data_IF_048032848617
#
_entry.id   IF_048032848617
#
_cell.length_a   1.000
_cell.length_b   1.000
_cell.length_c   1.000
_cell.angle_alpha   90.00
_cell.angle_beta   90.00
_cell.angle_gamma   90.00
#
_symmetry.space_group_name_H-M   'P 1'
#
loop_
_entity.id
_entity.type
_entity.pdbx_description
1 polymer ?
#
# COMPACT_ATOMS: atom_id res chain seq x y z
N UNK A 1 -5.62 -2.03 -15.50
CA UNK A 1 -5.32 -1.44 -14.56
C UNK A 1 -4.11 -1.58 -13.89
N UNK A 2 -3.32 -0.87 -13.60
CA UNK A 2 -2.55 -1.10 -12.68
C UNK A 2 -2.17 -0.93 -11.03
N UNK A 3 -1.87 -2.15 -10.24
CA UNK A 3 -1.59 -2.27 -9.06
C UNK A 3 -0.36 -1.96 -8.47
N UNK A 4 -0.28 -1.03 -7.45
CA UNK A 4 0.87 -0.97 -6.95
C UNK A 4 -0.07 -1.59 -4.96
N UNK A 5 1.14 -2.39 -4.75
CA UNK A 5 0.81 -3.43 -3.65
C UNK A 5 2.10 -3.62 -2.57
N UNK A 6 1.56 -3.11 -1.30
CA UNK A 6 1.85 -2.53 -0.03
C UNK A 6 1.39 -3.57 1.01
N UNK A 7 3.19 -4.52 1.54
CA UNK A 7 2.55 -5.24 2.17
C UNK A 7 3.55 -5.22 3.81
N UNK A 8 2.87 -4.98 4.74
CA UNK A 8 3.19 -4.73 6.05
C UNK A 8 3.49 -5.83 6.97
N UNK A 9 4.62 -6.10 7.60
CA UNK A 9 4.45 -8.03 8.25
C UNK A 9 5.24 -7.52 9.74
N UNK A 10 4.00 -8.01 10.41
CA UNK A 10 4.64 -8.11 12.04
C UNK A 10 4.98 -6.82 12.83
N UNK A 11 3.60 -5.84 12.78
CA UNK A 11 4.20 -4.36 13.31
C UNK A 11 4.24 -5.21 15.22
N UNK A 12 5.42 -4.33 15.47
CA UNK A 12 5.64 -4.38 16.82
C UNK A 12 4.06 -3.98 18.23
N UNK A 13 3.63 -2.94 17.64
CA UNK A 13 2.14 -2.66 18.30
C UNK A 13 1.28 -2.45 17.11
N UNK A 14 0.65 -3.69 16.83
CA UNK A 14 -0.63 -3.44 15.86
C UNK A 14 -1.06 -2.41 15.71
N UNK A 15 -2.23 -2.32 17.72
CA UNK A 15 -3.00 -1.53 17.79
C UNK A 15 -2.80 -0.27 17.40
N UNK A 16 -1.33 0.25 17.79
CA UNK A 16 -0.58 1.49 17.72
C UNK A 16 -0.46 1.81 16.16
N UNK A 17 0.03 0.69 15.12
CA UNK A 17 0.10 0.71 13.51
C UNK A 17 -1.09 1.05 12.96
N UNK A 18 -2.69 0.10 13.74
CA UNK A 18 -3.65 0.29 12.88
C UNK A 18 -3.75 1.97 12.98
N UNK A 19 -4.36 2.30 14.19
CA UNK A 19 -4.01 3.95 14.63
C UNK A 19 -3.11 4.92 13.54
N UNK A 20 -2.32 4.84 13.32
CA UNK A 20 -1.13 5.88 12.96
C UNK A 20 -1.59 5.59 11.62
N UNK A 21 -1.33 4.57 10.96
CA UNK A 21 -1.90 4.30 9.89
C UNK A 21 -3.07 4.81 9.25
N UNK A 22 -4.07 4.68 9.71
CA UNK A 22 -5.34 5.28 9.69
C UNK A 22 -5.53 6.54 9.57
N UNK A 23 -4.44 7.34 10.26
CA UNK A 23 -4.73 8.90 10.56
C UNK A 23 -3.65 9.69 10.32
N UNK A 24 -2.71 9.28 9.78
CA UNK A 24 -1.64 9.54 9.29
C UNK A 24 -1.50 9.25 8.19
N UNK A 25 -0.89 7.93 7.74
CA UNK A 25 -0.84 7.46 6.42
C UNK A 25 -1.99 7.53 5.53
N UNK A 26 -2.73 7.00 5.75
CA UNK A 26 -4.10 7.38 4.66
C UNK A 26 -4.59 8.36 4.14
N UNK A 27 -4.31 9.28 5.07
CA UNK A 27 -4.63 10.98 4.06
C UNK A 27 -3.27 10.89 3.31
N UNK A 28 -1.61 10.42 3.43
CA UNK A 28 -0.84 11.07 2.39
C UNK A 28 -0.94 9.92 0.81
N UNK A 29 -1.83 8.98 1.08
CA UNK A 29 -1.76 8.02 0.25
C UNK A 29 -3.19 8.15 -0.55
N UNK A 30 -4.03 9.24 0.04
CA UNK A 30 -5.29 9.86 -0.67
C UNK A 30 -4.68 11.15 -1.89
N UNK A 31 -3.68 11.39 -1.37
CA UNK A 31 -2.96 12.27 -1.88
C UNK A 31 -2.55 11.82 -3.49
N UNK A 32 -1.80 10.97 -3.45
CA UNK A 32 -1.13 11.01 -4.91
C UNK A 32 -1.72 10.96 -6.09
N UNK A 33 -1.33 11.77 -6.91
CA UNK A 33 -1.62 12.25 -8.52
C UNK A 33 -2.34 10.72 -9.21
N UNK A 34 -3.20 10.53 -9.68
CA UNK A 34 -3.72 9.76 -10.55
C UNK A 34 -4.07 8.53 -9.88
N UNK A 35 -4.17 8.48 -8.34
CA UNK A 35 -4.79 7.14 -7.54
C UNK A 35 -6.19 7.23 -8.04
N UNK A 36 -6.65 5.88 -8.18
CA UNK A 36 -7.99 5.44 -8.65
C UNK A 36 -8.62 4.93 -7.79
N UNK A 37 -7.97 4.02 -7.11
CA UNK A 37 -8.64 3.18 -5.76
C UNK A 37 -7.65 2.51 -4.46
N UNK A 38 -7.81 2.75 -3.67
CA UNK A 38 -6.99 2.18 -2.25
C UNK A 38 -8.09 1.64 -1.49
N UNK A 39 -7.48 0.15 -1.28
CA UNK A 39 -8.15 -0.98 -0.36
C UNK A 39 -6.90 -1.17 0.64
N UNK A 40 -7.60 -1.33 1.52
CA UNK A 40 -6.64 -1.86 2.76
C UNK A 40 -7.80 -3.61 3.43
N UNK A 41 -6.61 -4.41 3.81
CA UNK A 41 -6.98 -5.82 4.12
C UNK A 41 -6.01 -6.31 4.95
N UNK A 42 -7.04 -6.91 5.99
CA UNK A 42 -5.70 -7.62 7.36
C UNK A 42 -6.41 -9.28 6.63
N UNK A 43 -5.01 -9.75 6.07
CA UNK A 43 -5.50 -11.15 5.76
C UNK A 43 -5.25 -12.44 6.56
N UNK A 44 -6.14 -13.52 6.52
CA UNK A 44 -5.78 -14.15 7.13
C UNK A 44 -4.93 -15.31 6.83
N UNK A 45 -4.38 -16.12 6.93
CA UNK A 45 -3.49 -16.86 6.91
C UNK A 45 -4.22 -18.65 6.40
N UNK A 46 -3.41 -18.97 5.44
CA UNK A 46 -4.53 -20.59 5.11
C UNK A 46 -3.63 -21.12 4.75
N UNK A 47 -2.36 -20.94 5.46
CA UNK A 47 -1.09 -21.35 4.88
C UNK A 47 -0.09 -21.22 6.18
N UNK A 48 1.00 -20.99 5.39
CA UNK A 48 1.95 -20.16 6.25
C UNK A 48 1.81 -19.02 6.28
N UNK A 49 2.59 -18.06 6.46
CA UNK A 49 2.40 -16.37 6.97
C UNK A 49 1.66 -15.70 6.48
N UNK A 50 1.08 -14.69 6.78
CA UNK A 50 0.45 -13.94 6.05
C UNK A 50 0.91 -12.52 6.59
N UNK A 51 1.15 -11.41 5.50
CA UNK A 51 1.19 -10.13 6.26
C UNK A 51 -0.06 -9.85 6.70
N UNK A 52 0.35 -8.84 7.79
CA UNK A 52 -0.36 -8.21 8.99
C UNK A 52 -1.15 -7.34 7.95
N UNK A 53 -1.27 -6.18 7.38
CA UNK A 53 -1.46 -5.24 6.16
C UNK A 53 -1.45 -5.17 5.07
N UNK A 54 -2.24 -5.67 3.58
CA UNK A 54 -1.43 -5.43 2.49
C UNK A 54 -2.71 -4.17 1.84
N UNK A 55 -2.22 -3.29 1.51
CA UNK A 55 -2.64 -2.13 1.29
C UNK A 55 -2.68 -2.31 -0.58
N UNK A 56 -3.46 -1.97 -1.43
CA UNK A 56 -3.55 -2.02 -2.83
C UNK A 56 -3.92 -0.42 -3.38
N UNK A 57 -3.28 0.03 -4.81
CA UNK A 57 -3.40 1.23 -5.01
C UNK A 57 -3.16 1.34 -6.21
N UNK A 58 -4.39 1.74 -6.82
CA UNK A 58 -4.98 1.25 -8.58
C UNK A 58 -4.93 2.61 -9.42
N UNK A 59 -4.03 2.26 -10.11
CA UNK A 59 -4.12 3.67 -10.99
C UNK A 59 -4.39 2.94 -12.82
N UNK A 60 -5.02 4.01 -13.72
CA UNK A 60 -5.31 3.12 -14.76
C UNK A 60 -4.14 2.50 -15.80
N UNK A 61 -3.08 3.02 -15.84
CA UNK A 61 -1.80 2.31 -16.32
C UNK A 61 -0.54 2.13 -15.74
N UNK A 62 0.56 1.85 -16.04
CA UNK A 62 2.37 1.69 -15.90
C UNK A 62 2.46 3.46 -16.12
N UNK A 63 2.53 3.91 -16.71
CA UNK A 63 2.54 5.50 -17.35
C UNK A 63 1.99 6.38 -15.56
N UNK A 64 0.76 6.19 -15.21
CA UNK A 64 0.08 6.87 -14.34
C UNK A 64 1.05 6.36 -13.02
N UNK A 65 1.00 5.02 -12.56
CA UNK A 65 1.62 4.85 -11.72
C UNK A 65 3.25 5.22 -11.33
N UNK A 66 4.04 5.35 -12.81
CA UNK A 66 5.32 5.74 -12.79
C UNK A 66 5.58 7.70 -12.39
N UNK A 67 4.34 7.81 -13.35
CA UNK A 67 4.25 9.64 -12.61
C UNK A 67 3.84 9.95 -10.88
N UNK A 68 3.28 9.05 -10.70
CA UNK A 68 2.66 9.02 -8.99
C UNK A 68 4.15 8.54 -7.87
N UNK A 69 4.60 7.29 -8.57
CA UNK A 69 5.85 7.20 -7.33
C UNK A 69 6.60 8.14 -8.06
N UNK A 70 7.13 9.28 -9.03
CA UNK A 70 7.87 10.66 -9.06
C UNK A 70 7.38 11.38 -8.04
N UNK A 71 6.27 11.38 -7.47
CA UNK A 71 5.23 12.89 -7.31
C UNK A 71 6.22 13.09 -5.63
N UNK A 72 5.87 14.59 -5.41
CA UNK A 72 6.07 15.06 -3.75
C UNK A 72 5.36 14.20 -3.01
N UNK A 73 3.95 14.16 -3.45
CA UNK A 73 3.12 13.13 -2.01
C UNK A 73 3.99 11.60 -2.54
N UNK A 74 4.37 11.04 -3.39
CA UNK A 74 4.78 9.94 -2.88
C UNK A 74 5.78 10.06 -2.31
N UNK A 75 6.45 10.91 -2.43
CA UNK A 75 7.81 11.14 -1.13
C UNK A 75 7.52 11.33 0.39
N UNK A 76 6.49 12.11 0.53
CA UNK A 76 5.94 12.15 1.88
C UNK A 76 5.24 10.87 2.30
N UNK A 77 4.20 10.28 1.70
CA UNK A 77 3.74 8.86 2.02
C UNK A 77 4.86 7.88 2.44
N UNK A 78 6.39 7.91 1.61
CA UNK A 78 7.18 6.86 1.72
C UNK A 78 7.80 7.15 3.16
N UNK A 79 7.92 8.74 3.72
CA UNK A 79 9.25 8.95 4.49
C UNK A 79 8.11 8.92 5.59
N UNK A 80 6.91 8.55 5.49
CA UNK A 80 5.76 8.38 6.85
C UNK A 80 5.94 6.95 7.09
N UNK A 81 5.77 6.07 5.71
CA UNK A 81 5.91 5.00 5.88
C UNK A 81 7.10 3.99 6.28
N UNK A 82 8.51 4.89 6.20
CA UNK A 82 9.33 4.47 6.88
C UNK A 82 9.34 4.66 8.72
N UNK A 83 8.78 5.48 9.02
CA UNK A 83 8.49 5.31 10.44
C UNK A 83 7.91 4.57 11.28
N UNK A 84 7.40 3.11 10.80
CA UNK A 84 6.42 2.56 11.02
C UNK A 84 7.49 1.44 11.93
N UNK A 85 6.85 0.43 13.43
CA UNK A 85 7.98 0.07 13.48
C UNK A 85 7.20 -1.46 13.17
N UNK A 86 7.80 -2.14 12.09
CA UNK A 86 7.70 -3.35 11.29
C UNK A 86 8.55 -4.21 10.89
N UNK A 87 8.41 -6.02 11.49
CA UNK A 87 9.78 -6.53 10.53
C UNK A 87 10.05 -6.38 9.33
N UNK A 88 9.14 -6.25 8.43
CA UNK A 88 9.12 -6.05 7.15
C UNK A 88 8.74 -5.51 6.47
N UNK A 89 8.87 -5.02 5.06
CA UNK A 89 7.32 -4.19 4.44
C UNK A 89 7.92 -4.94 2.93
N UNK A 90 7.26 -5.11 1.69
CA UNK A 90 7.54 -5.24 0.87
C UNK A 90 6.73 -4.32 -0.27
N UNK A 91 7.06 -4.33 -1.40
CA UNK A 91 6.28 -3.39 -2.49
C UNK A 91 6.19 -3.72 -3.85
N UNK A 92 5.64 -4.30 -4.50
CA UNK A 92 5.54 -4.32 -5.71
C UNK A 92 4.10 -3.73 -6.99
N UNK A 93 4.33 -4.16 -8.09
CA UNK A 93 3.01 -3.54 -9.03
C UNK A 93 3.30 -4.12 -9.84
N UNK A 94 1.97 -4.31 -10.72
CA UNK A 94 2.50 -4.76 -11.99
C UNK A 94 0.23 -4.80 -12.35
N UNK A 95 0.39 -5.06 -14.04
CA UNK A 95 -0.57 -4.97 -14.93
C UNK A 95 -1.69 -6.29 -14.07
N UNK A 96 -2.87 -5.39 -13.96
CA UNK A 96 -3.94 -6.87 -13.30
C UNK A 96 -4.67 -7.10 -14.55
N UNK A 97 -4.73 -8.54 -15.21
CA UNK A 97 -5.56 -8.88 -15.98
C UNK A 97 -6.94 -9.91 -15.36
N UNK A 98 -7.91 -9.60 -15.86
CA UNK A 98 -8.90 -10.66 -16.19
C UNK A 98 -8.50 -11.40 -16.75
N UNK A 99 -9.09 -12.86 -16.32
CA UNK A 99 -8.36 -14.21 -16.94
C UNK A 99 -10.58 -14.60 -17.29
N UNK A 100 -11.39 -14.28 -16.92
CA UNK A 100 -12.59 -14.57 -17.23
C UNK A 100 -13.23 -13.14 -17.84
N UNK A 101 -13.66 -13.45 -18.78
CA UNK A 101 -14.75 -12.14 -19.38
C UNK A 101 -13.63 -11.74 -20.63
#
# INVERSE_FOLDING_TARGET
MHRLTVQYFAPADPAAFDERYRSTHVPLVHALPGLQSFTLTHPQALGTDAPYLVAELWFEDGDALNAALGSPQMAAAAEDAAKYDVASMTMFSGEVRETLG
#
